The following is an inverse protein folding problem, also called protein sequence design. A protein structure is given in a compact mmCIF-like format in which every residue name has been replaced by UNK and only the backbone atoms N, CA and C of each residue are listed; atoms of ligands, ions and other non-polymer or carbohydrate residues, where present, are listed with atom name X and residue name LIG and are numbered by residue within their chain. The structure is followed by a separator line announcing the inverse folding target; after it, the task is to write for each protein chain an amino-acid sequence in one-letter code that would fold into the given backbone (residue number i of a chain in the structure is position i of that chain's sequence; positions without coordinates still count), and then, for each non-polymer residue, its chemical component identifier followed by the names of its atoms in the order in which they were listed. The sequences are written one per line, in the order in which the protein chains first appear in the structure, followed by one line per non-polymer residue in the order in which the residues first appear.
data_IF_141178359795
#
_entry.id   IF_141178359795
#
_cell.length_a   1.000
_cell.length_b   1.000
_cell.length_c   1.000
_cell.angle_alpha   90.00
_cell.angle_beta   90.00
_cell.angle_gamma   90.00
#
_symmetry.space_group_name_H-M   'P 1'
#
loop_
_entity.id
_entity.type
_entity.pdbx_description
1 polymer ?
#
# COMPACT_ATOMS: atom_id res chain seq x y z
N UNK A 1 -6.15 -10.55 -12.67
CA UNK A 1 -6.17 -11.02 -11.26
C UNK A 1 -5.54 -11.88 -11.02
N UNK A 2 -4.47 -10.92 -9.42
CA UNK A 2 -3.94 -12.12 -8.96
C UNK A 2 -4.62 -13.05 -8.30
N UNK A 3 -4.26 -14.44 -8.04
CA UNK A 3 -4.61 -15.56 -7.58
C UNK A 3 -3.74 -15.63 -6.11
N UNK A 4 -4.08 -15.01 -4.86
CA UNK A 4 -3.67 -14.94 -3.98
C UNK A 4 -4.13 -14.33 -2.80
N UNK A 5 -5.21 -14.42 -1.38
CA UNK A 5 -5.70 -13.81 -0.83
C UNK A 5 -4.77 -13.22 -0.54
N UNK A 6 -4.84 -11.64 -0.77
CA UNK A 6 -3.80 -10.55 -0.57
C UNK A 6 -4.37 -9.82 1.20
N UNK A 7 -5.47 -10.49 1.55
CA UNK A 7 -6.21 -9.56 2.96
C UNK A 7 -5.28 -9.74 4.07
N UNK A 8 -3.96 -10.43 4.52
CA UNK A 8 -2.60 -10.78 5.08
C UNK A 8 -1.37 -10.75 4.63
N UNK A 9 -0.48 -9.46 4.85
CA UNK A 9 0.80 -10.06 4.83
C UNK A 9 1.35 -10.49 6.27
N UNK A 10 1.89 -11.10 6.46
CA UNK A 10 3.09 -12.18 7.65
C UNK A 10 4.32 -12.05 7.35
N UNK A 11 5.26 -11.64 7.46
CA UNK A 11 6.57 -11.25 7.28
C UNK A 11 7.44 -11.95 8.54
N UNK A 12 8.14 -12.89 8.66
CA UNK A 12 9.00 -13.43 9.71
C UNK A 12 10.10 -11.98 9.88
N UNK A 13 10.02 -12.05 11.36
CA UNK A 13 11.29 -11.43 12.15
C UNK A 13 12.37 -12.06 12.87
N UNK A 14 13.49 -12.12 11.95
CA UNK A 14 14.74 -12.72 12.97
C UNK A 14 15.45 -11.41 13.37
N UNK A 15 15.75 -11.10 14.79
CA UNK A 15 16.17 -10.48 15.64
C UNK A 15 15.89 -9.27 15.26
N UNK A 16 16.67 -8.53 14.47
CA UNK A 16 15.94 -6.92 14.50
C UNK A 16 15.72 -6.83 13.38
N UNK A 17 15.25 -7.96 12.36
CA UNK A 17 14.87 -7.66 10.93
C UNK A 17 13.15 -8.36 10.29
N UNK A 18 12.71 -8.01 9.59
CA UNK A 18 11.84 -8.38 9.19
C UNK A 18 11.91 -9.14 7.68
N UNK A 19 11.80 -9.89 7.46
CA UNK A 19 12.11 -10.08 6.22
C UNK A 19 10.83 -10.10 4.99
N UNK A 20 11.09 -10.04 3.87
CA UNK A 20 10.32 -10.25 2.78
C UNK A 20 9.82 -10.97 2.62
N UNK A 21 8.04 -10.86 2.36
CA UNK A 21 7.34 -11.99 1.82
C UNK A 21 7.78 -12.60 0.58
N UNK A 22 6.77 -13.60 0.78
CA UNK A 22 7.33 -14.87 -0.87
C UNK A 22 6.86 -13.88 -2.23
N UNK A 23 5.81 -13.18 -1.81
CA UNK A 23 5.33 -12.57 -3.29
C UNK A 23 6.33 -11.63 -4.27
N UNK A 24 7.28 -11.24 -3.26
CA UNK A 24 8.47 -10.43 -3.82
C UNK A 24 8.98 -10.52 -4.83
N UNK A 25 9.02 -10.12 -6.11
CA UNK A 25 9.81 -10.34 -7.22
C UNK A 25 11.20 -10.21 -6.88
N UNK A 26 11.86 -11.47 -7.38
CA UNK A 26 13.72 -11.33 -6.76
C UNK A 26 14.67 -11.09 -7.83
N UNK A 27 14.32 -11.04 -8.94
CA UNK A 27 15.00 -10.74 -10.10
C UNK A 27 14.84 -9.46 -10.53
N UNK A 28 13.88 -8.99 -11.57
CA UNK A 28 13.97 -7.61 -12.22
C UNK A 28 12.72 -7.02 -11.61
N UNK A 29 12.24 -7.09 -10.60
CA UNK A 29 11.43 -6.62 -9.73
C UNK A 29 11.81 -4.98 -9.10
N UNK A 30 10.79 -4.00 -9.08
CA UNK A 30 10.61 -2.73 -8.27
C UNK A 30 9.98 -3.72 -6.78
N UNK A 31 10.67 -3.82 -6.08
CA UNK A 31 9.77 -3.92 -4.29
C UNK A 31 10.43 -2.76 -3.75
N UNK A 32 9.14 -2.49 -2.80
CA UNK A 32 9.15 -1.10 -1.94
C UNK A 32 8.18 -1.89 -0.73
N UNK A 33 8.02 -0.81 0.80
CA UNK A 33 7.28 -0.76 1.36
C UNK A 33 7.48 0.84 1.94
N UNK A 34 6.17 1.77 1.70
CA UNK A 34 6.21 2.62 2.30
C UNK A 34 5.18 3.44 3.26
N UNK A 35 5.43 3.91 4.44
CA UNK A 35 4.39 4.16 4.83
C UNK A 35 3.92 5.66 4.71
N UNK A 36 2.26 5.54 4.80
CA UNK A 36 1.67 6.74 4.35
C UNK A 36 0.92 7.87 5.03
N UNK A 37 1.88 8.89 5.02
CA UNK A 37 1.52 9.76 5.95
C UNK A 37 0.76 10.90 5.92
N UNK A 38 0.36 10.78 4.76
CA UNK A 38 -1.51 11.37 4.23
C UNK A 38 -1.58 11.69 2.92
N UNK A 39 -2.59 12.45 2.53
CA UNK A 39 -3.37 12.63 1.54
C UNK A 39 -2.18 13.29 0.67
N UNK A 40 -2.14 13.13 -1.26
CA UNK A 40 -1.68 13.79 -1.83
C UNK A 40 -2.44 14.32 -3.09
N UNK A 41 -3.08 15.13 -3.43
CA UNK A 41 -3.82 15.18 -4.54
C UNK A 41 -3.33 14.64 -5.81
N UNK A 42 -2.06 14.55 -6.39
CA UNK A 42 -2.07 14.31 -7.39
C UNK A 42 -1.44 12.88 -7.56
N UNK A 43 -0.72 12.42 -6.82
CA UNK A 43 -0.23 10.88 -6.70
C UNK A 43 -0.97 9.96 -5.47
N UNK A 44 -2.42 10.40 -4.95
CA UNK A 44 -2.99 9.73 -4.03
C UNK A 44 -2.86 9.51 -2.20
N UNK A 45 -1.39 9.34 -2.24
CA UNK A 45 -0.79 9.57 -1.01
C UNK A 45 0.69 9.61 -1.15
N UNK A 46 0.85 10.74 0.27
CA UNK A 46 2.38 10.98 0.53
C UNK A 46 2.67 9.29 1.45
N UNK A 47 4.25 9.44 1.19
CA UNK A 47 4.52 8.44 1.25
C UNK A 47 5.87 8.44 1.95
N UNK A 48 6.84 7.38 2.69
CA UNK A 48 7.65 7.74 3.13
C UNK A 48 8.14 6.52 2.83
N UNK A 49 9.64 6.40 2.13
CA UNK A 49 9.82 5.09 1.70
C UNK A 49 10.43 4.17 2.61
N UNK A 50 10.50 3.21 3.46
CA UNK A 50 11.31 2.39 4.16
C UNK A 50 12.40 1.98 3.82
N UNK A 51 13.46 2.17 4.51
CA UNK A 51 14.52 2.19 3.82
C UNK A 51 15.40 0.46 3.99
N UNK A 52 15.55 -0.07 3.34
CA UNK A 52 15.83 -1.89 3.15
C UNK A 52 17.40 -1.71 3.66
N UNK A 53 17.74 -2.39 4.29
CA UNK A 53 19.50 -3.25 4.21
C UNK A 53 19.26 -4.12 3.78
N UNK A 54 20.88 -4.85 3.40
CA UNK A 54 20.84 -5.99 2.38
C UNK A 54 21.74 -7.07 3.74
N UNK A 55 21.31 -8.30 4.24
CA UNK A 55 21.35 -9.04 5.24
C UNK A 55 22.17 -10.53 4.53
N UNK A 56 23.42 -10.63 4.41
CA UNK A 56 23.56 -11.27 3.26
C UNK A 56 23.44 -11.15 1.91
N UNK A 57 22.29 -11.98 0.88
CA UNK A 57 21.61 -12.02 -0.26
C UNK A 57 20.27 -11.58 -0.01
N UNK A 58 19.76 -11.40 1.58
CA UNK A 58 18.17 -11.14 1.84
C UNK A 58 18.39 -9.38 1.68
N UNK A 59 17.51 -8.89 1.14
CA UNK A 59 17.34 -7.28 1.49
C UNK A 59 15.96 -7.83 2.65
N UNK A 60 16.05 -6.82 3.46
CA UNK A 60 15.58 -6.51 4.70
C UNK A 60 15.32 -5.33 5.30
N UNK A 61 14.40 -5.25 6.08
CA UNK A 61 13.88 -4.11 7.18
C UNK A 61 13.61 -4.08 8.68
N UNK A 62 13.99 -3.14 9.08
CA UNK A 62 14.61 -3.27 10.57
C UNK A 62 12.34 -2.89 11.14
N UNK A 63 12.70 -3.95 12.56
CA UNK A 63 11.15 -3.62 13.10
C UNK A 63 11.08 -2.48 13.24
N UNK A 64 11.82 -1.64 14.01
CA UNK A 64 11.11 -0.31 14.09
C UNK A 64 10.42 0.85 12.88
N UNK A 65 10.91 -0.01 12.03
CA UNK A 65 10.07 0.96 10.91
C UNK A 65 8.50 0.68 10.91
N UNK A 66 8.41 -0.48 11.65
CA UNK A 66 6.82 -0.47 11.87
C UNK A 66 6.23 -0.47 13.17
N UNK A 67 4.78 0.24 12.90
CA UNK A 67 4.25 0.40 14.19
C UNK A 67 2.97 -0.01 14.11
N UNK A 68 2.13 -0.19 14.93
CA UNK A 68 0.62 -1.28 15.18
C UNK A 68 -0.28 0.06 15.04
N UNK A 69 -0.97 0.05 13.59
CA UNK A 69 -1.95 1.14 12.92
C UNK A 69 -2.04 2.07 12.02
N UNK A 70 -0.35 2.27 11.70
CA UNK A 70 -0.04 2.62 10.70
C UNK A 70 -0.22 1.78 9.39
N UNK A 71 -0.58 2.79 8.28
CA UNK A 71 -0.75 1.98 7.00
C UNK A 71 0.42 1.94 6.39
N UNK A 72 0.74 1.66 5.19
CA UNK A 72 2.01 1.48 4.03
C UNK A 72 1.31 0.58 2.95
N UNK A 73 1.90 1.53 1.69
CA UNK A 73 1.78 1.41 0.31
C UNK A 73 2.95 0.12 0.63
N UNK A 74 2.53 -0.97 -0.15
CA UNK A 74 2.96 -2.06 -0.55
C UNK A 74 3.09 -2.65 -1.58
N UNK A 75 4.56 -2.61 -2.45
CA UNK A 75 4.51 -2.90 -3.99
C UNK A 75 5.51 -4.08 -4.14
N UNK A 76 5.33 -4.48 -4.98
CA UNK A 76 5.89 -5.65 -5.67
C UNK A 76 6.20 -5.94 -7.59
N UNK A 77 6.15 -5.61 -8.42
CA UNK A 77 6.11 -4.92 -9.83
C UNK A 77 7.37 -5.73 -11.05
N UNK A 78 7.45 -6.57 -11.47
CA UNK A 78 8.01 -6.98 -12.56
C UNK A 78 8.44 -6.20 -13.07
N UNK A 79 9.21 -5.91 -13.93
CA UNK A 79 9.77 -4.78 -14.90
C UNK A 79 10.34 -5.49 -16.34
N UNK A 80 10.65 -6.73 -16.48
CA UNK A 80 10.82 -7.55 -17.58
C UNK A 80 10.42 -7.26 -18.72
N UNK A 81 10.61 -7.10 -19.87
CA UNK A 81 10.71 -7.89 -21.07
C UNK A 81 9.41 -6.99 -21.64
N UNK A 82 8.87 -5.91 -21.49
CA UNK A 82 7.65 -4.88 -21.84
C UNK A 82 6.26 -5.19 -21.29
N UNK A 83 6.20 -6.43 -20.14
CA UNK A 83 4.93 -6.75 -19.71
C UNK A 83 5.17 -6.38 -18.58
N UNK A 84 4.35 -5.44 -17.38
CA UNK A 84 4.62 -5.63 -16.21
C UNK A 84 3.65 -6.81 -15.54
N UNK A 85 4.31 -7.25 -14.98
CA UNK A 85 3.73 -7.90 -13.65
C UNK A 85 3.37 -7.69 -12.13
N UNK A 86 2.34 -7.05 -12.03
CA UNK A 86 2.66 -6.66 -10.39
C UNK A 86 1.81 -7.64 -9.72
N UNK A 87 2.58 -7.57 -8.84
CA UNK A 87 2.37 -9.11 -7.74
C UNK A 87 1.94 -8.87 -6.71
N UNK A 88 1.73 -7.24 -5.67
CA UNK A 88 1.34 -6.81 -4.78
C UNK A 88 1.33 -5.31 -5.51
N UNK A 89 -0.03 -4.85 -5.09
CA UNK A 89 0.10 -3.21 -4.98
C UNK A 89 -0.58 -2.88 -4.37
N UNK A 90 -0.77 -2.87 -3.10
CA UNK A 90 -1.58 -2.58 -2.20
C UNK A 90 -1.85 -1.29 -0.76
N UNK A 91 -2.81 -1.21 -0.34
CA UNK A 91 -2.72 -0.44 1.36
C UNK A 91 -2.52 -1.55 1.89
N UNK A 92 -2.06 -1.44 3.26
CA UNK A 92 -2.01 -2.52 4.34
C UNK A 92 -1.87 -1.50 5.53
N UNK A 93 -2.47 -1.90 6.84
CA UNK A 93 -2.76 -1.32 8.13
C UNK A 93 -1.62 -2.29 8.80
N UNK A 94 -0.53 -1.54 9.54
CA UNK A 94 0.18 -2.66 10.75
C UNK A 94 -0.86 -3.34 11.76
N UNK A 95 -1.63 -4.30 11.39
CA UNK A 95 -1.92 -4.66 12.66
C UNK A 95 -1.41 -5.64 14.11
N UNK A 96 -0.51 -6.06 13.55
CA UNK A 96 0.41 -6.93 14.84
C UNK A 96 1.99 -6.78 14.81
N UNK A 97 2.67 -6.67 15.52
CA UNK A 97 4.34 -6.97 15.90
C UNK A 97 4.13 -7.76 17.01
N UNK A 98 4.85 -8.58 16.88
CA UNK A 98 5.34 -9.74 17.84
C UNK A 98 6.64 -10.01 17.84
N UNK A 99 7.56 -11.05 18.69
CA UNK A 99 9.12 -11.35 19.02
C UNK A 99 9.15 -11.64 17.58
N UNK A 100 8.22 -12.52 17.12
CA UNK A 100 8.52 -13.82 15.45
C UNK A 100 8.11 -13.12 13.87
N UNK A 101 6.68 -12.33 14.44
CA UNK A 101 6.31 -11.90 12.86
C UNK A 101 5.76 -10.39 13.34
N UNK A 102 5.74 -9.72 12.10
CA UNK A 102 4.95 -8.25 11.36
C UNK A 102 3.51 -8.88 10.39
N UNK A 103 2.57 -8.27 11.12
CA UNK A 103 1.44 -8.81 10.53
C UNK A 103 1.34 -7.35 9.67
N UNK A 104 0.71 -7.20 8.72
CA UNK A 104 -0.03 -6.27 7.74
C UNK A 104 -1.50 -6.35 6.97
N UNK A 105 -2.55 -6.15 7.11
CA UNK A 105 -3.95 -6.34 6.91
C UNK A 105 -4.08 -5.20 5.69
N UNK A 106 -4.83 -5.69 4.87
CA UNK A 106 -5.21 -5.26 3.58
C UNK A 106 -6.27 -4.35 4.34
N UNK A 107 -6.22 -3.05 3.78
CA UNK A 107 -6.99 -1.78 3.95
C UNK A 107 -7.47 -1.29 3.17
N UNK A 108 -8.72 -0.89 2.36
CA UNK A 108 -8.77 -0.56 0.70
C UNK A 108 -8.86 0.78 1.17
N UNK A 109 -8.41 1.48 -0.14
CA UNK A 109 -8.58 2.94 -0.50
C UNK A 109 -9.28 3.66 0.31
N UNK A 110 -10.48 3.32 -0.07
CA UNK A 110 -11.84 4.51 0.88
C UNK A 110 -11.48 4.13 2.36
N UNK A 111 -11.12 3.04 3.09
CA UNK A 111 -10.62 3.40 4.61
C UNK A 111 -9.62 3.72 4.76
N UNK A 112 -8.34 3.97 4.17
CA UNK A 112 -7.27 4.51 4.04
C UNK A 112 -7.65 6.35 4.56
N UNK A 113 -8.62 6.56 2.71
CA UNK A 113 -9.08 7.82 2.72
C UNK A 113 -9.50 8.41 4.18
N UNK A 114 -10.86 7.78 4.88
CA UNK A 114 -11.15 8.05 5.87
C UNK A 114 -10.45 8.26 7.02
N UNK A 115 -9.62 7.39 7.43
CA UNK A 115 -8.12 7.42 8.59
C UNK A 115 -7.85 8.30 8.23
N UNK A 116 -7.20 8.77 7.10
CA UNK A 116 -6.34 10.09 6.84
C UNK A 116 -7.11 11.77 7.05
N UNK A 117 -8.51 11.34 6.33
CA UNK A 117 -9.41 12.11 6.48
C UNK A 117 -9.52 12.92 7.33
N UNK A 118 -9.75 11.96 8.39
CA UNK A 118 -10.52 12.46 10.10
C UNK A 118 -10.02 14.20 10.31
N UNK A 119 -9.30 14.94 9.70
CA UNK A 119 -8.82 16.55 9.97
C UNK A 119 -9.04 17.34 8.71
N UNK A 120 -9.62 16.53 7.22
CA UNK A 120 -9.78 18.15 6.17
C UNK A 120 -10.65 17.37 5.66
N UNK A 121 -11.68 17.65 5.61
CA UNK A 121 -13.37 17.17 4.61
C UNK A 121 -13.31 17.24 2.96
N UNK A 122 -12.70 18.45 2.72
CA UNK A 122 -12.91 19.17 1.46
C UNK A 122 -11.37 18.39 0.53
N UNK A 123 -10.40 17.79 1.04
CA UNK A 123 -9.38 17.22 0.52
C UNK A 123 -9.99 15.45 0.35
N UNK A 124 -10.49 15.16 1.19
CA UNK A 124 -11.52 13.81 0.90
C UNK A 124 -12.43 13.13 -0.52
N UNK A 125 -12.70 15.24 -0.33
CA UNK A 125 -13.84 15.05 -1.35
C UNK A 125 -13.20 14.96 -2.59
N UNK A 126 -12.12 16.23 -2.84
CA UNK A 126 -11.93 16.18 -4.14
C UNK A 126 -10.88 15.08 -4.66
N UNK A 127 -10.32 14.07 -3.58
CA UNK A 127 -9.58 13.00 -4.10
C UNK A 127 -10.42 11.65 -4.82
N UNK A 128 -11.72 11.70 -3.66
CA UNK A 128 -12.61 10.61 -4.12
C UNK A 128 -13.00 10.94 -5.60
N UNK A 129 -13.37 12.60 -6.21
CA UNK A 129 -13.99 12.89 -7.24
C UNK A 129 -12.69 12.78 -8.28
N UNK A 130 -10.88 12.88 -8.25
CA UNK A 130 -10.37 12.75 -9.14
C UNK A 130 -10.31 11.22 -9.22
N UNK A 131 -10.48 10.14 -8.49
CA UNK A 131 -10.23 8.68 -8.37
C UNK A 131 -11.63 8.59 -9.12
N UNK A 132 -12.67 8.85 -8.99
CA UNK A 132 -13.87 8.82 -10.26
C UNK A 132 -13.87 8.96 -11.47
N UNK A 133 -13.07 10.08 -11.58
CA UNK A 133 -12.62 10.69 -12.92
C UNK A 133 -11.37 9.76 -13.69
N UNK A 134 -11.24 8.87 -12.88
CA UNK A 134 -9.89 7.95 -13.63
C UNK A 134 -10.46 6.60 -14.21
N UNK A 135 -12.17 6.41 -13.82
CA UNK A 135 -12.24 5.58 -13.82
C UNK A 135 -13.83 5.62 -14.85
N UNK A 136 -14.28 6.99 -14.55
CA UNK A 136 -15.52 7.15 -16.19
C UNK A 136 -15.18 8.64 -16.20
N UNK A 137 -15.94 9.27 -17.51
CA UNK A 137 -15.75 10.30 -17.49
C UNK A 137 -16.36 11.19 -16.46
N UNK A 138 -16.40 12.62 -17.05
CA UNK A 138 -17.31 13.91 -16.00
C UNK A 138 -18.73 13.83 -15.80
N UNK A 139 -19.04 13.73 -17.09
CA UNK A 139 -20.65 13.39 -17.22
C UNK A 139 -21.01 11.99 -16.54
N UNK A 140 -20.33 10.75 -17.08
CA UNK A 140 -20.99 9.54 -16.16
C UNK A 140 -20.37 9.91 -14.46
N UNK A 141 -19.43 10.27 -13.88
CA UNK A 141 -19.56 11.04 -13.01
C UNK A 141 -21.03 11.98 -12.13
N UNK A 142 -20.93 12.83 -12.78
CA UNK A 142 -22.64 13.61 -12.51
C UNK A 142 -23.42 13.06 -12.65
N UNK A 143 -23.98 11.66 -13.36
CA UNK A 143 -25.24 11.04 -13.70
C UNK A 143 -25.42 10.58 -12.51
N UNK A 144 -23.93 9.63 -12.16
CA UNK A 144 -24.10 8.48 -10.81
C UNK A 144 -23.99 9.66 -9.68
N UNK A 145 -23.52 10.76 -9.51
CA UNK A 145 -23.28 11.46 -8.34
C UNK A 145 -25.54 11.78 -8.49
N UNK A 146 -25.97 12.31 -9.85
CA UNK A 146 -27.50 12.89 -9.66
C UNK A 146 -28.22 11.29 -8.87
N UNK A 147 -28.19 10.06 -9.51
CA UNK A 147 -28.53 9.19 -9.66
C UNK A 147 -28.10 8.45 -8.01
N UNK A 148 -27.65 8.57 -7.67
CA UNK A 148 -26.92 8.29 -5.85
C UNK A 148 -27.21 8.93 -4.63
N UNK A 149 -26.43 10.27 -4.75
CA UNK A 149 -26.46 11.10 -3.96
C UNK A 149 -28.02 12.14 -3.72
#
# INVERSE_FOLDING_TARGET
MLEGNTDEIRMGIHSQFVEQHEYWESRRGKNWIAKITGLDEKYGYKREFLRSVKVGTKKVFHVEDFHIGEIYDVGSVYTGGGRQRINVRDTFECAEITETHVVLRYVSQDEVIRKLGEKNTDIIAQNLVRQLLRIVTKDQALKLIKHYG
#
